data_IF_524199444848
#
_entry.id   IF_524199444848
#
_cell.length_a   1.000
_cell.length_b   1.000
_cell.length_c   1.000
_cell.angle_alpha   90.00
_cell.angle_beta   90.00
_cell.angle_gamma   90.00
#
_symmetry.space_group_name_H-M   'P 1'
#
loop_
_entity.id
_entity.type
_entity.pdbx_description
1 polymer ?
#
# COMPACT_ATOMS: atom_id res chain seq x y z
N UNK A 1 -8.76 -31.43 28.17
CA UNK A 1 -8.69 -29.95 27.70
C UNK A 1 -7.80 -29.94 27.48
N UNK A 2 -7.30 -27.97 26.93
CA UNK A 2 -6.06 -27.90 26.27
C UNK A 2 -6.18 -25.98 25.97
N UNK A 3 -4.96 -25.51 25.89
CA UNK A 3 -4.89 -24.19 25.64
C UNK A 3 -3.71 -23.92 24.75
N UNK A 4 -3.77 -23.11 23.86
CA UNK A 4 -2.67 -22.41 23.19
C UNK A 4 -1.76 -21.50 23.94
N UNK A 5 -0.56 -21.76 23.70
CA UNK A 5 0.55 -20.24 23.64
C UNK A 5 0.64 -19.50 22.62
N UNK A 6 0.34 -18.55 22.55
CA UNK A 6 0.03 -17.26 21.50
C UNK A 6 0.83 -16.18 21.70
N UNK A 7 2.39 -15.95 21.12
CA UNK A 7 3.88 -15.43 21.64
C UNK A 7 2.80 -14.03 20.85
N UNK A 8 2.74 -12.85 21.52
CA UNK A 8 2.54 -11.58 20.76
C UNK A 8 3.17 -10.56 21.27
N UNK A 9 4.48 -9.68 20.02
CA UNK A 9 4.84 -8.81 20.38
C UNK A 9 3.90 -7.50 20.71
N UNK A 10 4.11 -6.88 21.80
CA UNK A 10 2.99 -6.08 21.95
C UNK A 10 3.79 -4.92 23.37
N UNK A 11 4.01 -3.95 23.86
CA UNK A 11 3.80 -3.18 24.39
C UNK A 11 2.69 -3.19 25.49
N UNK A 12 2.42 -3.43 26.50
CA UNK A 12 1.34 -2.82 27.33
C UNK A 12 1.70 -0.67 27.61
N UNK A 13 0.79 -0.69 28.01
CA UNK A 13 0.87 0.82 28.46
C UNK A 13 0.90 0.68 30.01
N UNK A 14 0.40 0.01 30.38
CA UNK A 14 1.50 -0.41 31.94
C UNK A 14 2.81 -1.22 32.01
N UNK A 15 3.75 -0.65 32.40
CA UNK A 15 5.01 -1.51 31.80
C UNK A 15 5.25 -2.53 32.92
N UNK A 16 4.56 -2.69 34.23
CA UNK A 16 4.71 -3.73 34.84
C UNK A 16 4.41 -5.26 34.01
N UNK A 17 3.16 -5.21 33.01
CA UNK A 17 2.81 -5.81 31.88
C UNK A 17 4.07 -6.58 30.84
N UNK A 18 4.48 -5.48 31.00
CA UNK A 18 5.89 -5.67 29.94
C UNK A 18 6.91 -6.92 30.03
N UNK A 19 6.75 -7.95 29.61
CA UNK A 19 7.66 -9.16 30.01
C UNK A 19 9.43 -8.41 29.51
N UNK A 20 10.15 -8.64 30.20
CA UNK A 20 11.77 -9.30 29.52
C UNK A 20 12.25 -10.52 27.99
N UNK A 21 11.31 -11.24 28.41
CA UNK A 21 11.40 -13.01 27.34
C UNK A 21 11.29 -12.22 25.82
N UNK A 22 12.34 -11.64 25.28
CA UNK A 22 12.09 -11.47 23.98
C UNK A 22 12.14 -12.87 23.31
N UNK A 23 11.16 -12.69 22.15
CA UNK A 23 11.12 -13.91 21.39
C UNK A 23 12.04 -14.65 21.29
N UNK A 24 12.20 -16.22 21.03
CA UNK A 24 13.76 -17.03 20.61
C UNK A 24 14.93 -16.49 21.63
N UNK A 25 14.64 -15.59 22.39
CA UNK A 25 15.68 -15.70 23.83
C UNK A 25 16.02 -16.69 24.62
N UNK A 26 16.81 -17.22 25.15
CA UNK A 26 16.79 -18.39 26.15
C UNK A 26 15.25 -18.08 27.50
N UNK A 27 15.74 -16.57 27.77
CA UNK A 27 14.26 -16.38 28.45
C UNK A 27 13.03 -16.77 28.26
N UNK A 28 12.74 -16.68 26.68
CA UNK A 28 11.57 -16.84 26.09
C UNK A 28 11.26 -18.57 26.19
N UNK A 29 12.41 -19.30 25.68
CA UNK A 29 12.21 -21.19 26.06
C UNK A 29 12.41 -21.59 27.48
N UNK A 30 12.90 -20.79 28.52
CA UNK A 30 12.40 -21.40 29.82
C UNK A 30 11.08 -21.07 30.38
N UNK A 31 10.19 -20.26 29.47
CA UNK A 31 9.13 -19.46 29.83
C UNK A 31 8.23 -20.26 29.43
N UNK A 32 8.30 -20.85 27.75
CA UNK A 32 8.08 -21.95 27.53
C UNK A 32 7.84 -23.43 28.13
N UNK A 33 8.88 -23.45 28.06
CA UNK A 33 9.44 -25.05 28.89
C UNK A 33 8.29 -24.99 30.45
N UNK A 34 8.90 -23.79 30.79
CA UNK A 34 8.03 -23.67 31.92
C UNK A 34 6.56 -23.77 31.87
N UNK A 35 5.73 -22.93 31.22
CA UNK A 35 4.51 -23.17 30.54
C UNK A 35 3.97 -24.51 30.23
N UNK A 36 5.01 -25.57 29.65
CA UNK A 36 4.53 -26.89 29.05
C UNK A 36 4.17 -27.79 30.29
N UNK A 37 5.17 -27.35 31.22
CA UNK A 37 5.08 -28.65 32.25
C UNK A 37 4.43 -28.14 33.23
N UNK A 38 3.59 -26.69 32.93
CA UNK A 38 3.10 -26.71 34.37
C UNK A 38 1.46 -27.26 33.52
N UNK A 39 1.36 -27.01 32.16
CA UNK A 39 0.35 -27.41 31.61
C UNK A 39 -0.06 -29.10 31.98
N UNK A 40 1.35 -29.75 31.63
CA UNK A 40 1.09 -31.55 31.76
C UNK A 40 0.93 -31.88 33.59
N UNK A 41 1.42 -31.37 34.10
CA UNK A 41 0.95 -31.43 35.45
C UNK A 41 -0.63 -31.13 36.11
N UNK A 42 -1.11 -30.36 35.46
CA UNK A 42 -2.17 -30.42 35.20
C UNK A 42 -3.38 -31.22 34.10
N UNK A 43 -2.57 -31.57 33.63
CA UNK A 43 -3.54 -32.69 32.78
C UNK A 43 -4.35 -32.00 31.34
N UNK A 44 -3.51 -31.23 30.99
CA UNK A 44 -3.94 -29.91 30.20
C UNK A 44 -2.95 -30.47 28.94
N UNK A 45 -4.04 -30.50 27.71
CA UNK A 45 -2.96 -30.29 26.14
C UNK A 45 -2.63 -29.33 26.24
N UNK A 46 -1.23 -28.89 25.50
CA UNK A 46 -0.89 -27.57 25.17
C UNK A 46 0.09 -27.41 23.88
N UNK A 47 -0.53 -26.62 23.23
CA UNK A 47 0.18 -26.51 21.82
C UNK A 47 1.17 -25.20 21.64
N UNK A 48 1.69 -24.41 21.03
CA UNK A 48 2.57 -23.77 20.75
C UNK A 48 2.00 -23.06 19.39
N UNK A 49 1.69 -21.58 19.14
CA UNK A 49 1.58 -20.62 17.88
C UNK A 49 3.31 -20.56 17.40
N UNK A 50 3.76 -21.06 17.08
CA UNK A 50 5.43 -20.27 16.37
C UNK A 50 5.49 -19.01 15.74
N UNK A 51 4.58 -18.33 15.55
CA UNK A 51 4.79 -17.03 15.20
C UNK A 51 4.50 -15.74 16.45
N UNK A 52 5.25 -14.61 15.83
CA UNK A 52 4.73 -13.22 16.70
C UNK A 52 3.70 -12.88 16.22
N UNK A 53 2.56 -13.05 17.10
CA UNK A 53 1.11 -12.34 16.94
C UNK A 53 0.66 -12.97 15.59
N UNK A 54 0.21 -12.50 14.50
CA UNK A 54 -0.51 -13.08 13.13
C UNK A 54 -0.19 -13.59 12.30
N UNK A 55 1.66 -13.26 12.03
CA UNK A 55 2.19 -12.97 10.75
C UNK A 55 3.41 -14.02 11.09
N UNK A 56 3.99 -15.20 10.15
CA UNK A 56 4.42 -15.71 10.35
C UNK A 56 6.30 -15.26 10.09
N UNK A 57 5.98 -13.61 9.66
CA UNK A 57 7.32 -13.19 9.41
C UNK A 57 7.73 -12.35 10.34
N UNK A 58 7.54 -12.18 11.90
CA UNK A 58 7.92 -11.49 12.89
C UNK A 58 8.88 -11.47 13.60
N UNK A 59 9.65 -12.48 12.74
CA UNK A 59 11.00 -12.97 14.34
C UNK A 59 12.04 -11.97 14.19
N UNK A 60 12.57 -11.59 15.58
CA UNK A 60 13.91 -10.83 15.57
C UNK A 60 14.98 -11.36 14.73
N UNK A 61 15.25 -12.49 14.32
CA UNK A 61 16.22 -13.24 13.22
C UNK A 61 16.07 -12.40 11.96
N UNK A 62 14.70 -12.01 11.85
CA UNK A 62 14.56 -11.49 10.03
C UNK A 62 14.98 -9.92 10.01
N UNK A 63 15.97 -9.85 8.84
CA UNK A 63 16.72 -8.92 8.93
C UNK A 63 15.41 -7.83 7.92
N UNK A 64 15.63 -6.91 7.54
CA UNK A 64 14.65 -5.78 6.18
C UNK A 64 15.54 -6.63 4.71
N UNK A 65 16.54 -7.52 5.18
CA UNK A 65 16.37 -8.02 3.72
C UNK A 65 15.87 -9.06 3.29
N UNK A 66 15.52 -10.04 4.57
CA UNK A 66 15.11 -11.26 4.52
C UNK A 66 13.89 -11.10 4.21
N UNK A 67 12.87 -9.77 4.73
CA UNK A 67 11.37 -9.79 4.64
C UNK A 67 10.96 -9.77 3.56
N UNK A 68 9.49 -9.72 3.54
CA UNK A 68 9.02 -9.66 2.03
C UNK A 68 9.15 -8.03 1.56
N UNK A 69 9.20 -7.61 0.17
CA UNK A 69 10.12 -7.13 -0.29
C UNK A 69 9.10 -6.33 -0.99
N UNK A 70 8.77 -5.00 -1.35
CA UNK A 70 8.24 -4.09 -2.15
C UNK A 70 8.59 -3.65 -3.63
N UNK A 71 8.59 -3.68 -4.68
CA UNK A 71 9.11 -2.85 -6.07
C UNK A 71 8.38 -1.64 -5.55
N UNK A 72 9.45 -0.30 -5.86
CA UNK A 72 8.69 0.86 -5.72
C UNK A 72 9.68 1.64 -7.03
N UNK A 73 9.51 2.73 -7.52
CA UNK A 73 10.34 2.99 -8.53
C UNK A 73 10.08 5.10 -8.23
N UNK A 74 11.20 5.61 -8.94
CA UNK A 74 10.75 6.76 -9.07
C UNK A 74 10.96 7.15 -10.25
N UNK A 75 10.51 8.56 -11.22
CA UNK A 75 10.91 8.86 -12.95
C UNK A 75 11.00 10.42 -12.47
N UNK A 76 11.53 10.84 -14.14
CA UNK A 76 11.60 11.92 -14.14
C UNK A 76 12.26 12.08 -15.56
N UNK A 77 10.98 13.13 -16.13
CA UNK A 77 11.24 13.46 -17.47
C UNK A 77 12.54 14.62 -17.56
N UNK A 78 13.29 14.29 -18.84
CA UNK A 78 14.21 14.95 -19.23
C UNK A 78 14.27 15.54 -20.42
N UNK A 79 14.36 16.82 -21.23
CA UNK A 79 14.41 17.25 -22.52
C UNK A 79 15.72 16.89 -23.05
N UNK A 80 15.84 16.55 -23.56
CA UNK A 80 17.74 15.99 -24.49
C UNK A 80 17.54 17.06 -25.58
N UNK A 81 18.48 18.24 -25.80
CA UNK A 81 18.69 19.16 -26.64
C UNK A 81 20.10 18.73 -27.24
N UNK A 82 20.79 18.09 -26.71
CA UNK A 82 22.43 17.92 -27.40
C UNK A 82 22.54 16.45 -27.92
N UNK A 83 23.27 15.98 -28.72
CA UNK A 83 24.52 15.32 -28.33
C UNK A 83 25.54 14.34 -27.69
N UNK A 84 25.75 15.47 -26.80
CA UNK A 84 26.63 15.24 -25.49
C UNK A 84 26.07 14.31 -24.20
N UNK A 85 26.45 13.63 -23.48
CA UNK A 85 26.13 13.19 -22.61
C UNK A 85 25.53 13.57 -21.31
N UNK A 86 24.06 13.19 -20.86
CA UNK A 86 23.98 13.90 -19.64
C UNK A 86 24.18 13.03 -18.74
N UNK A 87 24.45 13.49 -17.52
CA UNK A 87 24.32 13.04 -15.89
C UNK A 87 22.67 13.39 -15.37
N UNK A 88 21.73 12.14 -15.08
CA UNK A 88 20.73 12.38 -14.91
C UNK A 88 20.98 11.89 -13.21
N UNK A 89 20.45 12.79 -11.98
CA UNK A 89 20.03 11.93 -10.64
C UNK A 89 18.86 11.93 -10.45
N UNK A 90 18.47 10.48 -10.84
CA UNK A 90 17.28 10.17 -10.14
C UNK A 90 16.96 10.02 -8.82
N UNK A 91 16.01 10.17 -8.17
CA UNK A 91 15.77 10.52 -6.76
C UNK A 91 15.26 9.11 -6.04
N UNK A 92 16.02 8.61 -5.06
CA UNK A 92 15.66 7.36 -4.31
C UNK A 92 14.27 7.30 -3.75
N UNK A 93 13.32 6.63 -3.79
CA UNK A 93 12.59 5.82 -3.32
C UNK A 93 12.27 5.97 -1.88
N UNK A 94 11.70 5.89 -1.16
CA UNK A 94 11.87 5.74 1.01
C UNK A 94 12.05 4.71 0.76
N UNK A 95 13.15 4.39 1.81
CA UNK A 95 13.64 2.72 1.61
C UNK A 95 12.76 2.96 3.12
N UNK A 96 11.62 1.60 3.38
CA UNK A 96 11.14 1.17 4.29
C UNK A 96 11.99 0.29 5.38
N UNK A 97 12.45 0.69 6.99
CA UNK A 97 13.20 -0.14 7.61
C UNK A 97 14.41 -0.02 6.88
N UNK A 98 15.02 1.18 6.08
CA UNK A 98 16.69 1.37 5.93
C UNK A 98 16.87 0.51 5.14
N UNK A 99 16.49 -0.90 4.12
CA UNK A 99 16.72 -1.51 3.05
C UNK A 99 16.06 -0.91 1.58
N UNK A 100 17.23 -1.41 1.10
CA UNK A 100 17.10 -0.49 -0.13
C UNK A 100 17.88 -1.18 -1.03
N UNK A 101 17.76 -1.87 -2.46
CA UNK A 101 18.21 -2.70 -3.67
C UNK A 101 17.73 -1.90 -4.98
N UNK A 102 18.70 -1.76 -5.76
CA UNK A 102 18.66 -1.21 -7.06
C UNK A 102 18.38 -2.29 -8.06
N UNK A 103 16.60 -2.71 -8.73
CA UNK A 103 16.88 -3.63 -9.57
C UNK A 103 17.07 -3.51 -10.79
N UNK A 104 16.60 -2.30 -11.90
CA UNK A 104 17.60 -2.12 -12.95
C UNK A 104 16.63 -0.07 -12.81
N UNK A 105 17.10 0.38 -14.00
CA UNK A 105 16.76 1.57 -14.69
C UNK A 105 16.57 1.68 -15.74
N UNK A 106 15.68 2.63 -16.16
CA UNK A 106 15.46 2.51 -17.45
C UNK A 106 15.33 3.97 -18.21
N UNK A 107 15.83 3.98 -19.42
CA UNK A 107 15.82 4.90 -20.13
C UNK A 107 14.82 4.59 -21.38
N UNK A 108 13.84 5.80 -21.42
CA UNK A 108 12.44 5.80 -22.52
C UNK A 108 12.28 6.76 -23.54
N UNK A 109 12.06 6.70 -24.43
CA UNK A 109 11.25 7.74 -25.26
C UNK A 109 10.19 8.45 -25.08
N UNK A 110 9.81 9.53 -24.37
CA UNK A 110 8.33 10.29 -24.11
C UNK A 110 7.54 10.28 -25.42
N UNK A 111 7.19 9.65 -25.71
CA UNK A 111 6.08 10.18 -27.32
C UNK A 111 4.67 10.76 -26.92
N UNK A 112 4.44 10.76 -25.67
CA UNK A 112 3.60 11.57 -25.02
C UNK A 112 3.72 13.29 -24.47
N UNK A 113 2.39 13.81 -24.80
CA UNK A 113 2.33 15.08 -24.04
C UNK A 113 2.02 14.62 -22.30
N UNK A 114 3.39 15.34 -21.70
CA UNK A 114 4.02 15.12 -20.33
C UNK A 114 3.20 16.10 -19.70
N UNK A 115 2.66 17.23 -20.05
CA UNK A 115 2.06 18.37 -19.69
C UNK A 115 1.04 17.85 -17.98
N UNK A 116 1.15 18.23 -17.53
CA UNK A 116 0.30 17.69 -15.88
C UNK A 116 -1.27 18.26 -16.07
N UNK A 117 -1.70 17.55 -16.26
CA UNK A 117 -3.19 18.29 -15.82
C UNK A 117 -3.71 18.06 -14.58
N UNK A 118 -4.42 19.11 -14.08
CA UNK A 118 -5.13 19.30 -12.90
C UNK A 118 -6.56 19.20 -13.08
N UNK A 119 -6.87 17.89 -12.92
CA UNK A 119 -8.20 17.42 -12.62
C UNK A 119 -9.13 18.36 -11.88
N UNK A 120 -10.06 19.02 -12.41
CA UNK A 120 -11.43 19.63 -11.48
C UNK A 120 -12.83 18.45 -11.34
N UNK A 121 -13.25 18.42 -10.21
CA UNK A 121 -14.11 18.02 -9.82
C UNK A 121 -15.55 18.89 -10.88
N UNK A 122 -16.38 18.36 -11.89
CA UNK A 122 -17.22 18.73 -12.43
C UNK A 122 -18.76 18.18 -11.85
N UNK A 123 -19.06 16.78 -11.13
CA UNK A 123 -20.06 16.47 -10.57
C UNK A 123 -20.16 15.27 -10.11
N UNK A 124 -21.23 14.92 -9.12
CA UNK A 124 -20.38 13.97 -8.25
C UNK A 124 -21.78 13.28 -7.82
N UNK A 125 -22.22 12.14 -7.00
CA UNK A 125 -23.30 11.79 -6.12
C UNK A 125 -23.72 12.69 -4.21
N UNK A 126 -24.71 12.58 -4.66
CA UNK A 126 -24.96 13.47 -3.42
C UNK A 126 -24.19 13.04 -1.94
N UNK A 127 -23.73 12.04 -1.86
CA UNK A 127 -23.14 11.98 -0.67
C UNK A 127 -21.56 11.95 -0.70
N UNK A 128 -21.11 12.46 -1.58
CA UNK A 128 -19.85 12.54 -1.97
C UNK A 128 -19.45 13.94 -1.26
N UNK A 129 -18.52 14.23 0.00
CA UNK A 129 -18.13 15.34 0.55
C UNK A 129 -16.87 15.61 -0.14
N UNK A 130 -16.32 16.58 -1.03
CA UNK A 130 -15.23 16.99 -1.84
C UNK A 130 -14.74 18.14 -0.69
N UNK A 131 -13.28 17.97 -0.55
CA UNK A 131 -12.73 18.98 0.58
C UNK A 131 -12.14 19.85 -0.65
N UNK A 132 -11.55 21.34 -0.31
CA UNK A 132 -10.69 22.24 -1.01
C UNK A 132 -9.26 21.51 -1.25
N UNK A 133 -8.97 20.49 -0.69
CA UNK A 133 -7.39 19.82 -0.87
C UNK A 133 -7.96 19.06 -3.10
N UNK A 134 -8.93 19.02 -2.85
CA UNK A 134 -9.33 17.69 -4.40
C UNK A 134 -9.00 16.67 -3.55
N UNK A 135 -9.70 16.22 -2.31
CA UNK A 135 -9.72 14.81 -1.60
C UNK A 135 -11.09 14.73 -1.52
N UNK A 136 -11.51 13.46 -1.52
CA UNK A 136 -13.10 13.46 -1.36
C UNK A 136 -13.15 11.93 -0.30
N UNK A 137 -14.91 12.37 0.48
CA UNK A 137 -14.78 11.24 1.48
C UNK A 137 -16.61 10.68 0.58
N UNK A 138 -17.27 9.78 0.54
CA UNK A 138 -18.44 8.74 0.85
C UNK A 138 -18.63 7.79 1.53
N UNK A 139 -19.76 8.10 1.87
CA UNK A 139 -20.44 6.54 3.09
C UNK A 139 -20.78 5.88 2.21
N UNK A 140 -21.28 5.66 1.17
CA UNK A 140 -22.00 4.85 0.24
C UNK A 140 -21.11 4.70 -1.22
N UNK A 141 -21.26 3.35 -2.21
CA UNK A 141 -21.11 3.40 -3.35
C UNK A 141 -21.58 5.12 -3.71
N UNK A 142 -20.44 5.27 -4.79
CA UNK A 142 -20.62 6.47 -5.37
C UNK A 142 -19.94 6.75 -6.68
N UNK A 143 -20.34 8.35 -7.18
CA UNK A 143 -19.45 8.44 -8.42
C UNK A 143 -19.04 9.70 -8.09
N UNK A 144 -17.72 10.18 -9.11
CA UNK A 144 -17.43 11.14 -8.86
C UNK A 144 -16.55 11.67 -10.26
N UNK A 145 -16.72 13.17 -11.00
CA UNK A 145 -16.42 13.12 -12.37
C UNK A 145 -15.78 14.71 -12.65
N UNK A 146 -14.80 14.18 -13.09
CA UNK A 146 -13.44 15.13 -13.69
C UNK A 146 -13.40 15.55 -14.63
N UNK A 147 -13.30 17.21 -15.03
CA UNK A 147 -12.68 17.86 -16.45
C UNK A 147 -11.54 17.67 -16.03
N UNK A 148 -10.66 17.23 -17.25
CA UNK A 148 -9.38 17.24 -17.33
C UNK A 148 -8.99 18.44 -18.18
N UNK A 149 -9.73 19.00 -18.31
CA UNK A 149 -9.74 20.63 -19.36
C UNK A 149 -9.48 20.44 -20.88
N UNK A 150 -8.88 19.27 -21.37
CA UNK A 150 -8.54 19.20 -22.51
C UNK A 150 -8.90 17.34 -22.90
N UNK A 151 -8.82 16.91 -23.74
CA UNK A 151 -8.65 15.98 -24.19
C UNK A 151 -6.88 15.13 -24.11
N UNK A 152 -7.22 14.26 -23.68
CA UNK A 152 -5.80 13.41 -22.99
C UNK A 152 -5.73 12.09 -23.14
N UNK A 153 -4.26 11.90 -23.59
CA UNK A 153 -4.32 10.16 -23.29
C UNK A 153 -3.90 9.59 -22.24
N UNK A 154 -4.79 8.90 -21.15
CA UNK A 154 -4.70 8.18 -19.79
C UNK A 154 -4.41 7.01 -20.01
N UNK A 155 -3.27 6.44 -19.21
CA UNK A 155 -2.89 5.43 -19.00
C UNK A 155 -2.58 4.30 -18.06
N UNK A 156 -3.08 5.43 -16.89
CA UNK A 156 -3.04 5.06 -15.42
C UNK A 156 -3.95 6.33 -14.60
N UNK A 157 -4.14 5.59 -13.84
CA UNK A 157 -4.74 6.44 -12.37
C UNK A 157 -4.10 6.15 -11.08
N UNK A 158 -4.04 7.00 -10.42
CA UNK A 158 -3.43 6.95 -8.88
C UNK A 158 -4.63 7.46 -7.59
N UNK A 159 -4.73 6.07 -6.97
CA UNK A 159 -5.49 6.37 -6.03
C UNK A 159 -5.05 6.63 -4.73
N UNK A 160 -5.05 7.36 -3.63
CA UNK A 160 -4.31 7.95 -2.47
C UNK A 160 -5.52 7.72 -1.34
N UNK A 161 -5.47 6.09 -1.10
CA UNK A 161 -6.87 6.20 0.29
C UNK A 161 -6.06 7.15 1.72
N UNK A 162 -7.46 7.71 2.49
CA UNK A 162 -6.87 8.06 3.49
C UNK A 162 -7.02 6.74 4.38
N UNK A 163 -6.06 6.76 5.40
CA UNK A 163 -5.79 5.54 6.04
C UNK A 163 -5.48 4.32 5.34
N UNK A 164 -6.08 3.04 6.59
CA UNK A 164 -5.14 2.16 6.66
C UNK A 164 -6.06 1.04 5.66
N UNK A 165 -7.73 2.00 5.35
CA UNK A 165 -8.95 1.46 5.25
C UNK A 165 -8.91 1.35 3.35
N UNK A 166 -8.35 0.47 2.38
CA UNK A 166 -8.67 0.35 0.98
C UNK A 166 -9.72 -0.11 0.79
N UNK A 167 -10.85 -0.31 1.21
CA UNK A 167 -11.72 -0.86 0.28
C UNK A 167 -12.61 -0.47 -0.27
N UNK A 168 -12.28 0.52 -0.69
CA UNK A 168 -13.33 1.30 -1.97
C UNK A 168 -12.73 1.40 -3.17
N UNK A 169 -11.52 0.42 -3.74
CA UNK A 169 -11.16 0.15 -4.85
C UNK A 169 -11.55 -0.22 -5.65
N UNK A 170 -12.81 -1.08 -5.88
CA UNK A 170 -13.47 -1.44 -6.84
C UNK A 170 -14.32 -0.35 -7.60
N UNK A 171 -13.12 0.54 -8.56
CA UNK A 171 -13.72 1.46 -9.00
C UNK A 171 -13.56 0.87 -10.70
N UNK A 172 -14.88 1.76 -10.93
CA UNK A 172 -15.30 1.91 -12.68
C UNK A 172 -14.77 2.49 -12.89
N UNK A 173 -13.84 2.78 -13.81
CA UNK A 173 -13.09 4.21 -14.74
C UNK A 173 -14.31 4.19 -15.69
N UNK A 174 -14.64 5.37 -15.92
CA UNK A 174 -15.90 5.81 -16.77
C UNK A 174 -15.07 6.84 -18.08
N UNK A 175 -15.07 7.12 -18.94
CA UNK A 175 -14.78 8.00 -19.91
C UNK A 175 -16.04 8.41 -20.88
N UNK A 176 -15.37 9.96 -21.07
CA UNK A 176 -16.53 10.78 -21.79
C UNK A 176 -15.66 12.11 -22.74
N UNK A 177 -15.68 12.17 -23.68
CA UNK A 177 -15.23 13.59 -24.30
C UNK A 177 -16.47 14.72 -24.38
N UNK A 178 -17.65 14.36 -24.07
CA UNK A 178 -18.52 15.63 -24.03
C UNK A 178 -19.27 15.73 -22.13
N UNK A 179 -18.46 15.09 -21.51
CA UNK A 179 -18.93 14.96 -20.05
C UNK A 179 -20.47 14.34 -20.22
N UNK A 180 -21.39 13.94 -20.60
CA UNK A 180 -22.66 13.30 -20.56
C UNK A 180 -22.73 12.08 -21.06
N UNK A 181 -22.08 11.79 -22.08
CA UNK A 181 -22.22 10.32 -22.17
C UNK A 181 -20.72 9.01 -21.87
N UNK A 182 -21.00 8.48 -21.26
CA UNK A 182 -19.71 8.03 -20.82
C UNK A 182 -20.41 6.48 -21.04
N UNK A 183 -18.63 6.11 -20.75
CA UNK A 183 -18.53 4.62 -21.42
C UNK A 183 -17.31 3.87 -20.36
N UNK A 184 -17.44 2.51 -20.06
CA UNK A 184 -16.53 1.99 -19.41
C UNK A 184 -15.22 1.81 -19.97
N UNK A 185 -14.11 2.47 -19.47
CA UNK A 185 -12.31 2.19 -20.02
C UNK A 185 -12.05 1.26 -19.51
N UNK A 186 -12.37 0.94 -17.89
CA UNK A 186 -11.79 0.20 -17.17
C UNK A 186 -12.30 -0.35 -16.36
N UNK A 187 -12.39 -1.79 -15.51
CA UNK A 187 -12.32 -1.62 -14.10
C UNK A 187 -10.86 -2.25 -13.11
N UNK A 188 -10.92 -1.29 -12.06
CA UNK A 188 -9.85 -1.48 -11.27
C UNK A 188 -10.01 -2.64 -10.35
N UNK A 189 -9.21 -3.56 -10.29
CA UNK A 189 -9.13 -4.41 -9.17
C UNK A 189 -8.46 -3.85 -7.67
N UNK A 190 -9.20 -4.19 -6.64
CA UNK A 190 -8.69 -3.25 -5.70
C UNK A 190 -6.83 -4.63 -4.99
N UNK A 191 -6.27 -3.47 -4.79
CA UNK A 191 -5.23 -3.86 -4.30
C UNK A 191 -5.21 -5.06 -3.27
N UNK A 192 -4.13 -5.50 -2.80
CA UNK A 192 -4.41 -6.21 -1.36
C UNK A 192 -5.09 -5.55 -0.76
N UNK A 193 -5.34 -5.75 0.33
CA UNK A 193 -6.33 -5.42 1.30
C UNK A 193 -5.45 -5.65 2.61
N UNK A 194 -5.35 -4.40 3.86
CA UNK A 194 -5.55 -4.90 5.15
C UNK A 194 -4.56 -4.18 5.50
N UNK A 195 -4.03 -4.17 7.08
CA UNK A 195 -3.45 -3.60 7.82
C UNK A 195 -1.58 -3.54 7.58
N UNK A 196 -1.75 -4.15 6.70
CA UNK A 196 0.00 -3.55 5.34
C UNK A 196 -0.40 -2.86 4.95
N UNK A 197 -1.46 -1.99 4.41
CA UNK A 197 -1.04 -0.76 4.09
C UNK A 197 -0.79 0.30 4.74
N UNK A 198 0.39 1.12 4.45
CA UNK A 198 1.39 1.97 4.83
C UNK A 198 0.52 3.34 4.15
N UNK A 199 -0.79 3.52 4.10
CA UNK A 199 -1.33 4.77 3.17
C UNK A 199 -0.67 5.66 1.56
N UNK A 200 0.29 5.21 1.14
CA UNK A 200 0.58 5.11 0.47
C UNK A 200 -0.55 4.80 -0.84
N UNK A 201 -0.38 6.10 -2.03
CA UNK A 201 -1.27 6.13 -3.33
C UNK A 201 -0.96 4.18 -3.90
N UNK A 202 -1.38 4.11 -4.66
CA UNK A 202 -1.78 2.76 -5.47
C UNK A 202 -1.66 3.55 -6.52
N UNK A 203 -0.96 3.46 -7.97
CA UNK A 203 -0.74 3.61 -9.47
C UNK A 203 -1.74 2.22 -10.12
N UNK A 204 -2.82 2.39 -10.78
CA UNK A 204 -3.59 1.21 -11.45
C UNK A 204 -3.58 1.63 -13.31
N UNK A 205 -2.85 0.53 -13.92
CA UNK A 205 -2.35 0.71 -15.13
C UNK A 205 -4.02 0.58 -15.65
N UNK A 206 -4.35 1.51 -16.56
CA UNK A 206 -5.65 1.32 -17.42
C UNK A 206 -5.32 1.04 -19.20
N UNK A 207 -6.14 0.44 -19.80
CA UNK A 207 -5.93 0.55 -21.37
C UNK A 207 -6.01 1.81 -21.64
N UNK A 208 -5.01 2.23 -22.77
CA UNK A 208 -4.53 3.10 -23.13
C UNK A 208 -5.90 3.84 -24.00
N UNK A 209 -6.48 5.05 -23.40
CA UNK A 209 -7.40 5.79 -23.95
C UNK A 209 -7.68 7.08 -23.78
N UNK A 210 -8.15 7.79 -25.11
CA UNK A 210 -8.16 9.25 -24.61
C UNK A 210 -9.64 9.67 -24.53
N UNK A 211 -9.54 10.82 -23.63
CA UNK A 211 -10.77 11.48 -23.42
C UNK A 211 -10.43 12.60 -22.43
N UNK A 212 -11.41 13.53 -22.57
CA UNK A 212 -11.50 14.57 -21.55
C UNK A 212 -12.07 14.91 -20.06
N UNK A 213 -13.46 13.68 -19.81
CA UNK A 213 -13.80 13.33 -18.37
C UNK A 213 -13.80 12.35 -18.06
#
# INVERSE_FOLDING_TARGET
GGCYLMPIRGKSDKPEFNGDATQLSPKFWEMVDYSFSQADSLGLDMGIHICDGFALAGSPCISSAESMQKVVWSDTIVSVNSSSPINIKLARPEAYMGYYEDIATFALPVKYDTAKVKPIVVSHSDDVVVNPNGSFSASKACWISYDLGRKVKLRSIDIIPSGNNIQCQRVKVMVSDDGKDYHQASQLQPARQGWQSNGYGFTYAISAISARF
#
